data_IF_866549136345
#
_entry.id   IF_866549136345
#
_cell.length_a   1.000
_cell.length_b   1.000
_cell.length_c   1.000
_cell.angle_alpha   90.00
_cell.angle_beta   90.00
_cell.angle_gamma   90.00
#
_symmetry.space_group_name_H-M   'P 1'
#
loop_
_entity.id
_entity.type
_entity.pdbx_description
1 polymer ?
#
# COMPACT_ATOMS: atom_id res chain seq x y z
N UNK A 1 -39.19 25.56 10.69
CA UNK A 1 -38.26 25.00 9.36
C UNK A 1 -36.79 25.71 9.80
N UNK A 2 -35.34 24.60 10.40
CA UNK A 2 -33.94 24.67 10.87
C UNK A 2 -33.44 25.10 9.50
N UNK A 3 -32.74 25.87 9.18
CA UNK A 3 -31.47 26.51 8.29
C UNK A 3 -30.16 25.69 8.89
N UNK A 4 -30.24 24.74 7.96
CA UNK A 4 -28.24 24.29 8.64
C UNK A 4 -27.27 25.35 7.97
N UNK A 5 -26.80 25.83 8.39
CA UNK A 5 -25.46 26.50 7.50
C UNK A 5 -24.77 25.67 7.88
N UNK A 6 -23.88 25.08 6.45
CA UNK A 6 -22.35 24.69 5.88
C UNK A 6 -21.69 25.40 5.92
N UNK A 7 -20.43 25.74 6.44
CA UNK A 7 -19.53 26.82 6.83
C UNK A 7 -18.49 26.35 5.82
N UNK A 8 -18.35 26.26 4.77
CA UNK A 8 -16.91 26.30 4.13
C UNK A 8 -15.90 26.77 4.06
N UNK A 9 -14.65 26.85 5.10
CA UNK A 9 -13.99 27.62 4.75
C UNK A 9 -12.74 26.87 4.03
N UNK A 10 -12.24 27.83 2.77
CA UNK A 10 -10.86 27.51 2.49
C UNK A 10 -9.59 28.52 2.53
N UNK A 11 -8.85 27.91 3.36
CA UNK A 11 -7.35 28.76 3.16
C UNK A 11 -6.94 28.22 2.49
N UNK A 12 -6.51 29.55 1.78
CA UNK A 12 -5.24 29.81 0.47
C UNK A 12 -4.27 29.55 1.35
N UNK A 13 -3.06 28.65 1.73
CA UNK A 13 -1.61 28.84 2.24
C UNK A 13 -0.83 28.76 1.43
N UNK A 14 0.16 30.32 0.81
CA UNK A 14 1.06 29.87 0.58
C UNK A 14 2.29 29.40 0.35
N UNK A 15 2.57 29.10 -0.83
CA UNK A 15 3.87 28.24 -1.34
C UNK A 15 5.49 28.30 -0.58
N UNK A 16 6.14 27.66 -0.03
CA UNK A 16 7.46 28.17 0.33
C UNK A 16 8.09 25.76 -0.03
N UNK A 17 8.62 26.01 -0.96
CA UNK A 17 9.21 24.64 -0.91
C UNK A 17 10.35 25.14 -1.16
N UNK A 18 11.87 25.19 0.39
CA UNK A 18 12.50 25.34 -0.60
C UNK A 18 13.90 24.45 0.01
N UNK A 19 13.82 23.02 0.15
CA UNK A 19 14.60 22.17 0.12
C UNK A 19 14.28 20.95 -0.88
N UNK A 20 15.28 21.07 -1.57
CA UNK A 20 15.45 20.13 -2.89
C UNK A 20 15.56 18.77 -2.25
N UNK A 21 14.64 17.88 -2.05
CA UNK A 21 15.58 16.33 -1.56
C UNK A 21 15.91 15.46 -2.62
N UNK A 22 16.53 14.52 -2.59
CA UNK A 22 16.93 14.15 -3.82
C UNK A 22 16.25 12.84 -4.56
N UNK A 23 15.93 13.26 -5.37
CA UNK A 23 15.14 13.61 -6.40
C UNK A 23 15.26 11.34 -7.08
N UNK A 24 14.33 10.87 -6.04
CA UNK A 24 14.76 9.29 -5.69
C UNK A 24 13.56 8.99 -7.26
N UNK A 25 14.47 8.85 -8.32
CA UNK A 25 14.01 8.10 -9.50
C UNK A 25 13.34 6.95 -9.12
N UNK A 26 11.64 7.22 -10.32
CA UNK A 26 10.94 6.04 -10.14
C UNK A 26 11.55 4.82 -10.34
N UNK A 27 11.43 3.39 -9.86
CA UNK A 27 11.71 2.25 -10.60
C UNK A 27 11.01 1.68 -11.57
N UNK A 28 11.96 0.88 -12.75
CA UNK A 28 10.77 0.77 -13.69
C UNK A 28 9.81 -0.09 -13.05
N UNK A 29 10.22 -1.34 -12.70
CA UNK A 29 9.69 -2.48 -11.87
C UNK A 29 8.35 -1.71 -11.17
N UNK A 30 7.85 -0.71 -10.83
CA UNK A 30 6.87 -0.33 -10.10
C UNK A 30 5.94 0.65 -10.78
N UNK A 31 6.72 1.17 -11.69
CA UNK A 31 5.92 2.38 -12.65
C UNK A 31 4.96 1.07 -13.96
N UNK A 32 4.66 0.02 -13.79
CA UNK A 32 3.77 -0.89 -14.92
C UNK A 32 2.24 -0.84 -14.44
N UNK A 33 2.02 -0.61 -13.40
CA UNK A 33 0.35 0.10 -13.08
C UNK A 33 -0.19 0.73 -13.84
N UNK A 34 0.64 1.95 -15.03
CA UNK A 34 0.32 2.91 -15.59
C UNK A 34 -0.38 2.15 -16.80
N UNK A 35 -0.19 1.29 -17.50
CA UNK A 35 -1.11 0.62 -18.63
C UNK A 35 -1.86 -0.12 -18.48
N UNK A 36 -2.32 -0.81 -17.51
CA UNK A 36 -3.65 -1.50 -17.12
C UNK A 36 -4.50 -1.15 -15.89
N UNK A 37 -5.25 -1.15 -16.33
CA UNK A 37 -6.84 -0.52 -15.19
C UNK A 37 -6.74 -2.12 -14.26
N UNK A 38 -5.87 -1.51 -13.26
CA UNK A 38 -5.47 -3.03 -12.52
C UNK A 38 -6.98 -3.30 -11.96
N UNK A 39 -7.41 -4.58 -11.71
CA UNK A 39 -8.53 -4.73 -10.62
C UNK A 39 -9.29 -3.99 -9.68
N UNK A 40 -10.50 -2.96 -9.61
CA UNK A 40 -11.12 -2.18 -8.44
C UNK A 40 -11.41 -3.05 -7.86
N UNK A 41 -10.27 -3.34 -6.88
CA UNK A 41 -10.27 -4.25 -5.69
C UNK A 41 -10.29 -3.37 -4.73
N UNK A 42 -11.54 -3.35 -4.00
CA UNK A 42 -11.54 -2.69 -2.44
C UNK A 42 -10.02 -3.52 -1.53
N UNK A 43 -9.72 -2.27 -0.80
CA UNK A 43 -8.38 -2.91 0.48
C UNK A 43 -8.99 -3.87 0.66
N UNK A 44 -10.53 -4.25 1.17
CA UNK A 44 -10.80 -5.19 2.20
C UNK A 44 -11.58 -6.26 1.80
N UNK A 45 -11.37 -6.50 0.43
CA UNK A 45 -11.33 -7.87 -0.71
C UNK A 45 -9.60 -8.41 -0.13
N UNK A 46 -8.56 -7.77 -0.24
CA UNK A 46 -7.50 -8.19 -0.04
C UNK A 46 -6.68 -8.31 1.37
N UNK A 47 -7.55 -7.53 2.43
CA UNK A 47 -6.70 -7.37 3.41
C UNK A 47 -8.19 -7.05 4.50
N UNK A 48 -9.15 -8.77 5.02
CA UNK A 48 -10.19 -8.51 5.62
C UNK A 48 -11.00 -7.31 6.49
N UNK A 49 -9.36 -7.35 7.17
CA UNK A 49 -9.11 -6.42 8.71
C UNK A 49 -9.04 -5.40 8.74
N UNK A 50 -8.92 -5.14 7.23
CA UNK A 50 -8.62 -3.46 6.81
C UNK A 50 -9.68 -2.44 6.93
N UNK A 51 -9.84 -1.11 7.40
CA UNK A 51 -11.10 -0.52 7.54
C UNK A 51 -11.15 -0.07 6.01
N UNK A 52 -12.39 -0.07 5.40
CA UNK A 52 -12.63 0.16 4.47
C UNK A 52 -12.91 2.22 4.25
N UNK A 53 -12.73 2.56 5.50
CA UNK A 53 -12.92 3.91 5.39
C UNK A 53 -11.22 5.12 5.06
N UNK A 54 -10.61 4.55 6.47
CA UNK A 54 -9.28 4.78 6.45
C UNK A 54 -8.02 3.54 5.57
N UNK A 55 -8.43 3.29 4.97
CA UNK A 55 -7.30 2.42 4.02
C UNK A 55 -7.72 3.26 2.41
N UNK A 56 -6.44 2.49 1.60
CA UNK A 56 -6.56 3.16 0.36
C UNK A 56 -5.63 1.94 -0.43
N UNK A 57 -5.52 2.66 -1.80
CA UNK A 57 -4.72 2.11 -2.71
C UNK A 57 -3.78 3.03 -3.36
N UNK A 58 -2.44 2.82 -4.07
CA UNK A 58 -2.17 3.91 -4.41
C UNK A 58 -1.36 2.99 -5.67
N UNK A 59 -1.64 2.95 -6.67
CA UNK A 59 -0.59 2.14 -7.59
C UNK A 59 -0.51 0.86 -7.26
N UNK A 60 0.58 0.27 -6.71
CA UNK A 60 0.88 -0.85 -6.41
C UNK A 60 1.35 -0.40 -4.33
N UNK A 61 0.86 0.41 -4.16
CA UNK A 61 0.65 0.71 -2.29
C UNK A 61 -0.84 -0.01 -1.74
N UNK A 62 -0.75 -0.34 -1.02
CA UNK A 62 -1.69 -0.69 -0.49
C UNK A 62 -1.57 -0.17 1.13
N UNK A 63 -2.59 1.03 2.00
CA UNK A 63 -1.95 1.24 2.90
C UNK A 63 -3.43 1.43 3.72
N UNK A 64 -3.48 0.13 4.11
CA UNK A 64 -4.08 -0.33 5.37
C UNK A 64 -4.40 -0.35 6.99
N UNK A 65 -5.37 0.99 7.46
CA UNK A 65 -5.34 0.57 8.52
C UNK A 65 -6.21 0.06 9.26
N UNK A 66 -5.80 -0.61 10.03
CA UNK A 66 -6.33 -1.80 11.02
C UNK A 66 -7.88 -0.89 11.50
N UNK A 67 -8.92 -2.45 11.10
CA UNK A 67 -10.33 -2.28 11.78
C UNK A 67 -10.29 -1.52 13.34
N UNK A 68 -9.38 -2.10 13.81
CA UNK A 68 -9.29 -2.28 15.32
C UNK A 68 -7.87 -2.55 16.02
N UNK A 69 -7.59 -1.89 16.62
CA UNK A 69 -6.07 -1.88 17.19
C UNK A 69 -6.41 -1.06 18.79
N UNK A 70 -7.65 -1.45 19.55
CA UNK A 70 -7.51 -1.56 20.92
C UNK A 70 -7.66 -2.93 21.76
N UNK A 71 -7.05 -2.87 22.60
CA UNK A 71 -7.78 -4.28 23.80
C UNK A 71 -9.30 -3.80 24.29
N UNK A 72 -9.67 -4.81 24.87
CA UNK A 72 -10.97 -4.84 25.45
C UNK A 72 -10.83 -4.08 27.06
N UNK A 73 -9.75 -3.59 27.00
CA UNK A 73 -9.22 -2.66 28.36
C UNK A 73 -9.31 -1.49 28.32
N UNK A 74 -10.42 -0.48 27.42
CA UNK A 74 -10.75 0.83 27.55
C UNK A 74 -12.21 0.94 27.05
N UNK A 75 -12.97 1.25 28.09
CA UNK A 75 -14.30 0.95 28.21
C UNK A 75 -14.60 2.31 28.28
N UNK A 76 -13.46 3.31 27.75
CA UNK A 76 -14.27 4.91 27.92
C UNK A 76 -14.72 5.51 26.44
N UNK A 77 -15.95 5.33 26.44
CA UNK A 77 -16.76 5.73 25.38
C UNK A 77 -15.93 7.33 25.11
N UNK A 78 -15.17 7.67 24.25
CA UNK A 78 -14.91 9.12 24.10
C UNK A 78 -16.00 10.28 23.97
N UNK A 79 -15.51 11.35 24.70
CA UNK A 79 -16.88 11.79 24.66
C UNK A 79 -16.38 12.98 23.45
N UNK A 80 -17.39 13.61 22.74
CA UNK A 80 -17.28 14.66 22.10
C UNK A 80 -16.69 15.75 22.49
N UNK A 81 -16.32 16.02 23.37
CA UNK A 81 -15.63 17.10 24.23
C UNK A 81 -14.13 17.12 24.40
N UNK A 82 -13.90 15.57 24.20
CA UNK A 82 -12.25 15.22 24.66
C UNK A 82 -11.84 15.22 23.01
N UNK A 83 -12.74 14.96 21.67
CA UNK A 83 -12.16 15.26 20.79
C UNK A 83 -11.34 16.64 20.30
N UNK A 84 -9.97 16.30 19.65
CA UNK A 84 -8.90 17.18 19.55
C UNK A 84 -9.46 18.42 18.31
N UNK A 85 -9.42 19.27 17.93
CA UNK A 85 -9.91 20.07 16.94
C UNK A 85 -9.17 19.34 15.22
N UNK A 86 -10.15 19.61 14.40
CA UNK A 86 -9.65 19.22 13.21
C UNK A 86 -8.53 19.57 12.91
N UNK A 87 -8.13 20.90 12.86
CA UNK A 87 -6.90 21.66 12.20
C UNK A 87 -5.52 20.52 13.05
N UNK A 88 -5.89 20.29 14.51
CA UNK A 88 -4.77 19.39 15.31
C UNK A 88 -4.48 17.95 14.46
N UNK A 89 -5.60 17.80 14.04
CA UNK A 89 -5.93 16.05 13.70
C UNK A 89 -5.16 16.07 12.38
N UNK A 90 -5.42 16.99 11.04
CA UNK A 90 -5.17 16.99 9.91
C UNK A 90 -2.96 17.15 9.74
N UNK A 91 -2.51 18.21 10.80
CA UNK A 91 -1.45 18.45 10.91
C UNK A 91 -0.44 17.17 11.31
N UNK A 92 -1.49 16.27 12.38
CA UNK A 92 -0.57 15.40 12.67
C UNK A 92 -0.36 14.05 11.58
N UNK A 93 -1.83 14.12 11.13
CA UNK A 93 -1.66 13.25 9.76
C UNK A 93 -1.22 13.80 8.09
N UNK A 94 -0.68 14.54 8.87
CA UNK A 94 0.08 14.90 7.18
C UNK A 94 0.93 14.15 6.57
N UNK A 95 1.51 13.78 5.51
CA UNK A 95 2.18 12.59 5.01
C UNK A 95 3.47 12.82 5.24
N UNK A 96 4.23 12.30 5.90
CA UNK A 96 5.62 12.81 6.51
C UNK A 96 6.62 12.79 5.56
N UNK A 97 7.76 13.19 5.15
CA UNK A 97 9.08 13.28 4.51
C UNK A 97 9.01 11.50 3.72
N UNK A 98 9.08 10.50 4.53
CA UNK A 98 9.03 8.82 3.97
C UNK A 98 8.23 8.80 2.74
N UNK A 99 6.53 8.56 3.06
CA UNK A 99 5.46 8.32 2.74
C UNK A 99 5.32 9.22 1.53
N UNK A 100 6.06 10.15 1.36
CA UNK A 100 6.09 11.32 0.09
C UNK A 100 7.25 10.52 -0.45
N UNK A 101 8.43 10.40 -0.71
CA UNK A 101 9.41 9.74 -1.20
C UNK A 101 8.65 8.25 -1.41
N UNK A 102 8.31 7.50 -0.65
CA UNK A 102 7.93 6.04 -1.01
C UNK A 102 6.79 6.36 -1.81
N UNK A 103 6.09 7.15 -2.11
CA UNK A 103 4.66 7.15 -3.08
C UNK A 103 5.04 7.39 -4.33
N UNK A 104 6.03 8.69 -4.58
CA UNK A 104 6.57 9.38 -5.43
C UNK A 104 7.32 7.95 -6.19
N UNK A 105 8.54 7.72 -5.56
CA UNK A 105 8.88 6.12 -6.06
C UNK A 105 8.27 5.39 -7.22
N UNK A 106 6.74 5.42 -7.38
CA UNK A 106 5.84 4.61 -7.74
C UNK A 106 5.14 5.46 -8.97
N UNK A 107 5.16 6.85 -8.92
CA UNK A 107 5.02 7.84 -10.10
C UNK A 107 6.33 8.42 -10.66
N UNK A 108 6.28 8.39 -12.20
CA UNK A 108 7.04 8.82 -13.07
C UNK A 108 6.97 10.42 -13.14
N UNK A 109 6.17 11.11 -12.22
CA UNK A 109 6.37 12.52 -12.11
C UNK A 109 6.28 12.86 -10.76
N UNK A 110 6.47 13.92 -10.26
CA UNK A 110 6.43 14.23 -8.39
C UNK A 110 4.56 14.48 -8.47
N UNK A 111 4.32 14.23 -7.54
CA UNK A 111 3.13 14.63 -6.79
C UNK A 111 2.71 15.45 -5.68
N UNK A 112 1.91 16.59 -5.60
CA UNK A 112 1.90 16.96 -4.36
C UNK A 112 0.67 16.38 -3.52
N UNK A 113 0.87 16.71 -2.34
CA UNK A 113 -0.43 16.05 -1.06
C UNK A 113 -1.24 17.81 -1.03
N UNK A 114 -2.67 17.43 -1.40
CA UNK A 114 -3.53 18.94 -1.06
C UNK A 114 -4.37 17.67 -0.62
N UNK A 115 -4.83 18.68 1.01
CA UNK A 115 -5.69 18.12 1.79
C UNK A 115 -7.31 18.63 1.03
N UNK A 116 -7.72 16.77 0.90
CA UNK A 116 -9.32 17.08 0.48
C UNK A 116 -10.14 17.58 1.19
N UNK A 117 -9.87 16.38 2.17
CA UNK A 117 -11.20 16.76 3.35
C UNK A 117 -10.94 15.81 4.59
N UNK A 118 -11.52 16.37 6.06
CA UNK A 118 -11.30 15.44 7.39
C UNK A 118 -12.48 15.27 8.26
N UNK A 119 -12.54 14.13 8.41
CA UNK A 119 -13.81 13.84 8.60
C UNK A 119 -13.85 13.35 10.01
N UNK A 120 -15.24 13.78 10.44
CA UNK A 120 -15.30 13.19 12.28
C UNK A 120 -16.07 12.09 11.71
N UNK A 121 -15.42 10.54 12.01
CA UNK A 121 -16.46 9.29 11.90
C UNK A 121 -16.97 8.72 13.28
N UNK A 122 -18.06 8.46 13.73
CA UNK A 122 -18.69 8.11 15.25
C UNK A 122 -18.45 6.77 14.86
N UNK A 123 -18.19 5.77 15.44
CA UNK A 123 -18.27 4.84 15.79
C UNK A 123 -19.00 4.38 17.07
N UNK A 124 -19.95 3.49 16.99
CA UNK A 124 -21.19 3.60 18.41
C UNK A 124 -20.79 2.91 19.04
N UNK A 125 -19.28 1.91 19.00
CA UNK A 125 -18.95 1.35 19.95
C UNK A 125 -17.61 1.92 20.61
N UNK A 126 -16.81 2.36 20.00
CA UNK A 126 -15.76 2.60 19.84
C UNK A 126 -15.27 4.36 20.18
N UNK A 127 -15.87 5.35 19.93
CA UNK A 127 -15.88 6.94 20.18
C UNK A 127 -15.78 7.19 18.82
N UNK A 128 -15.09 8.16 18.92
CA UNK A 128 -14.84 9.43 17.50
C UNK A 128 -13.22 9.09 16.91
N UNK A 129 -13.01 9.67 16.16
CA UNK A 129 -12.37 9.68 14.95
C UNK A 129 -11.67 10.45 13.80
N UNK A 130 -10.63 10.83 13.46
CA UNK A 130 -10.35 11.61 12.28
C UNK A 130 -10.26 10.91 11.25
N UNK A 131 -10.93 10.91 10.41
CA UNK A 131 -10.62 10.32 8.99
C UNK A 131 -9.91 11.67 8.02
N UNK A 132 -8.41 11.79 7.78
CA UNK A 132 -8.00 12.56 6.90
C UNK A 132 -8.00 12.17 5.66
N UNK A 133 -8.01 13.10 4.45
CA UNK A 133 -7.79 12.20 3.24
C UNK A 133 -7.12 13.36 2.70
N UNK A 134 -6.58 12.81 2.09
CA UNK A 134 -5.50 13.64 1.07
C UNK A 134 -5.77 13.44 -0.58
N UNK A 135 -5.55 14.58 -1.46
CA UNK A 135 -5.83 13.90 -2.40
C UNK A 135 -4.25 14.75 -3.33
N UNK A 136 -3.55 13.38 -4.21
CA UNK A 136 -2.27 13.27 -4.91
C UNK A 136 -2.80 14.30 -6.13
N UNK A 137 -2.01 14.96 -6.49
CA UNK A 137 -1.76 16.15 -7.73
C UNK A 137 -0.62 16.08 -8.33
N UNK A 138 -0.31 15.51 -9.80
CA UNK A 138 0.59 16.06 -10.47
C UNK A 138 1.47 17.55 -10.27
N UNK A 139 2.59 17.85 -10.01
CA UNK A 139 3.39 19.29 -9.43
C UNK A 139 3.29 19.78 -10.72
N UNK A 140 3.52 19.44 -11.84
CA UNK A 140 3.46 19.67 -13.36
C UNK A 140 2.23 19.44 -14.05
N UNK A 141 1.34 20.35 -14.76
CA UNK A 141 0.07 20.39 -15.43
C UNK A 141 -0.75 19.20 -15.83
N UNK A 142 -1.55 18.63 -15.23
CA UNK A 142 -2.31 17.25 -16.34
C UNK A 142 -3.44 16.88 -15.33
N UNK A 143 -4.83 17.02 -16.10
CA UNK A 143 -5.66 16.71 -15.05
C UNK A 143 -5.55 15.11 -15.58
N UNK A 144 -5.05 14.14 -15.18
CA UNK A 144 -4.96 12.48 -15.58
C UNK A 144 -6.24 11.72 -14.53
N UNK A 145 -7.52 12.14 -15.11
CA UNK A 145 -8.47 11.29 -13.98
C UNK A 145 -8.71 11.33 -12.36
N UNK A 146 -9.58 10.65 -11.59
CA UNK A 146 -9.89 10.85 -10.55
C UNK A 146 -8.26 10.77 -9.93
N UNK A 147 -8.15 11.87 -8.91
CA UNK A 147 -6.75 11.73 -7.98
C UNK A 147 -6.69 10.71 -7.13
N UNK A 148 -5.54 9.52 -6.86
CA UNK A 148 -5.38 9.06 -5.89
C UNK A 148 -5.66 10.30 -4.64
N UNK A 149 -6.34 9.16 -3.17
CA UNK A 149 -6.09 9.68 -2.05
C UNK A 149 -5.43 8.84 -1.31
N UNK A 150 -4.73 9.52 -0.38
CA UNK A 150 -3.99 8.79 0.55
C UNK A 150 -5.05 9.10 1.69
N UNK A 151 -5.58 8.24 2.39
CA UNK A 151 -6.05 8.50 3.91
C UNK A 151 -5.24 7.83 4.89
N UNK A 152 -5.57 8.35 6.32
CA UNK A 152 -5.09 8.06 7.31
C UNK A 152 -5.95 8.28 8.71
N UNK A 153 -6.00 7.64 9.89
CA UNK A 153 -7.00 8.12 10.78
C UNK A 153 -6.37 8.53 11.94
N UNK A 154 -6.67 9.44 12.60
CA UNK A 154 -6.39 10.12 13.84
C UNK A 154 -7.32 9.95 15.07
N UNK A 155 -7.01 8.87 16.30
CA UNK A 155 -7.54 9.25 17.26
C UNK A 155 -8.34 10.29 17.91
N UNK A 156 -9.70 10.14 18.53
CA UNK A 156 -10.35 11.63 19.57
C UNK A 156 -9.43 12.43 19.64
N UNK A 157 -8.01 11.51 20.90
CA UNK A 157 -7.23 12.38 21.53
C UNK A 157 -5.94 13.02 20.51
N UNK A 158 -6.15 13.10 19.35
CA UNK A 158 -5.10 12.93 18.40
C UNK A 158 -3.36 12.21 18.05
N UNK A 159 -4.05 10.87 18.43
CA UNK A 159 -3.14 10.37 18.22
C UNK A 159 -3.08 9.68 16.84
N UNK A 160 -2.30 9.42 15.85
CA UNK A 160 -2.05 8.88 14.36
C UNK A 160 -2.07 7.11 14.25
N UNK A 161 -2.85 6.94 13.88
CA UNK A 161 -3.35 5.92 13.14
C UNK A 161 -2.65 5.27 12.32
N UNK A 162 -1.16 4.59 12.31
CA UNK A 162 -0.12 4.36 11.39
C UNK A 162 -0.83 3.37 10.26
N UNK A 163 -1.26 3.27 9.46
CA UNK A 163 -1.25 2.29 8.36
C UNK A 163 -0.46 1.42 8.34
N UNK A 164 -1.06 -0.08 7.95
CA UNK A 164 -0.07 -1.01 7.67
C UNK A 164 0.30 -1.00 6.05
N UNK A 165 1.53 -0.83 5.62
CA UNK A 165 1.97 -0.25 4.02
C UNK A 165 2.36 -1.84 3.40
N UNK A 166 1.94 -1.84 2.00
CA UNK A 166 2.20 -3.20 1.53
C UNK A 166 2.73 -2.99 0.00
N UNK A 167 3.31 -3.66 -0.17
CA UNK A 167 3.63 -3.54 -1.88
C UNK A 167 2.79 -5.05 -2.44
N UNK A 168 1.85 -4.24 -3.68
CA UNK A 168 1.30 -5.23 -4.22
C UNK A 168 1.45 -5.75 -5.64
N UNK A 169 1.07 -6.68 -6.13
CA UNK A 169 0.84 -6.82 -7.79
C UNK A 169 -0.38 -7.92 -8.18
N UNK A 170 -1.10 -7.26 -9.24
CA UNK A 170 -1.95 -8.18 -9.83
C UNK A 170 -1.36 -8.83 -11.51
N UNK A 171 -1.95 -9.93 -11.55
CA UNK A 171 -2.37 -10.46 -13.29
C UNK A 171 -3.65 -10.97 -13.10
N UNK A 172 -4.03 -10.68 -14.74
CA UNK A 172 -5.41 -11.14 -14.71
C UNK A 172 -4.93 -12.59 -15.54
N UNK A 173 -6.23 -13.45 -14.82
CA UNK A 173 -6.47 -14.34 -15.77
C UNK A 173 -7.65 -14.75 -16.57
N UNK A 174 -7.86 -13.78 -17.88
CA UNK A 174 -9.06 -13.30 -17.88
C UNK A 174 -10.16 -14.29 -18.73
N UNK A 175 -10.03 -15.69 -19.51
CA UNK A 175 -10.21 -16.77 -19.34
C UNK A 175 -10.99 -17.42 -17.83
N UNK A 176 -10.25 -16.95 -17.02
CA UNK A 176 -10.56 -17.97 -15.38
C UNK A 176 -11.57 -16.92 -14.59
N UNK A 177 -11.85 -15.76 -14.57
CA UNK A 177 -12.59 -14.36 -14.48
C UNK A 177 -11.74 -14.25 -12.94
N UNK A 178 -10.53 -14.68 -12.49
CA UNK A 178 -9.92 -14.38 -11.53
C UNK A 178 -8.53 -13.65 -11.87
N UNK A 179 -8.33 -12.78 -10.79
CA UNK A 179 -7.03 -11.77 -10.33
C UNK A 179 -5.94 -12.66 -9.74
N UNK A 180 -4.87 -12.77 -10.05
CA UNK A 180 -3.61 -13.48 -9.43
C UNK A 180 -2.97 -12.07 -8.26
N UNK A 181 -2.90 -12.21 -7.08
CA UNK A 181 -2.48 -11.24 -6.13
C UNK A 181 -1.52 -11.78 -5.38
N UNK A 182 -0.03 -10.41 -5.18
CA UNK A 182 0.56 -10.77 -4.73
C UNK A 182 0.69 -9.47 -3.67
N UNK A 183 0.54 -9.46 -2.26
CA UNK A 183 0.93 -8.97 -1.27
C UNK A 183 1.71 -9.48 0.09
N UNK A 184 3.23 -8.28 -0.32
CA UNK A 184 4.18 -8.79 0.48
C UNK A 184 3.93 -6.50 1.72
N UNK A 185 3.73 -7.41 2.61
CA UNK A 185 4.18 -6.67 4.40
C UNK A 185 5.06 -5.85 4.33
N UNK A 186 5.34 -4.42 3.86
CA UNK A 186 6.53 -3.62 4.09
C UNK A 186 6.84 -3.16 5.81
N UNK A 187 7.78 -4.08 6.33
CA UNK A 187 7.95 -3.88 7.82
C UNK A 187 9.43 -3.73 8.07
N UNK A 188 9.92 -2.75 8.84
CA UNK A 188 11.48 -2.97 8.90
C UNK A 188 11.77 -4.41 9.85
N UNK A 189 12.15 -5.16 9.92
CA UNK A 189 12.68 -6.22 11.01
C UNK A 189 12.37 -5.44 12.15
N UNK A 190 11.45 -6.08 13.18
CA UNK A 190 12.04 -5.37 14.70
C UNK A 190 13.13 -6.37 15.10
N UNK A 191 13.99 -5.71 16.17
CA UNK A 191 14.90 -6.74 16.47
C UNK A 191 14.48 -6.95 17.78
N UNK A 192 13.92 -7.98 17.27
CA UNK A 192 13.29 -9.04 18.18
C UNK A 192 14.28 -9.67 19.01
N UNK A 193 14.34 -9.03 20.42
CA UNK A 193 15.24 -8.87 21.35
C UNK A 193 14.39 -10.38 22.43
N UNK A 194 13.74 -11.33 21.48
CA UNK A 194 13.78 -12.64 22.44
C UNK A 194 15.03 -13.21 23.32
N UNK A 195 15.18 -13.29 24.22
CA UNK A 195 16.13 -13.60 25.08
C UNK A 195 17.42 -13.62 24.65
N UNK A 196 18.25 -12.62 24.88
CA UNK A 196 19.11 -11.61 25.28
C UNK A 196 20.42 -12.28 23.95
N UNK A 197 20.33 -12.67 23.12
CA UNK A 197 20.79 -13.32 22.14
C UNK A 197 20.28 -12.82 20.80
N UNK A 198 21.15 -11.75 19.79
CA UNK A 198 20.58 -11.05 18.65
C UNK A 198 20.57 -12.37 17.79
N UNK A 199 19.73 -12.95 17.67
CA UNK A 199 19.44 -14.05 16.42
C UNK A 199 19.82 -12.44 15.30
N UNK A 200 20.76 -12.78 14.55
CA UNK A 200 21.26 -11.91 13.21
C UNK A 200 20.60 -12.90 12.30
N UNK A 201 19.53 -12.73 11.73
CA UNK A 201 18.55 -12.99 10.51
C UNK A 201 19.28 -12.85 9.15
N UNK A 202 19.88 -14.35 8.87
CA UNK A 202 20.70 -14.51 7.59
C UNK A 202 20.02 -14.03 6.80
N UNK A 203 20.32 -13.13 6.20
CA UNK A 203 20.18 -12.29 4.82
C UNK A 203 19.82 -13.84 3.23
N UNK A 204 18.97 -13.80 2.92
CA UNK A 204 19.72 -15.15 1.82
C UNK A 204 19.88 -14.72 0.46
N UNK A 205 20.90 -15.42 -0.38
CA UNK A 205 21.07 -14.43 -1.28
C UNK A 205 19.98 -14.46 -2.48
N UNK A 206 20.42 -13.72 -3.18
CA UNK A 206 19.20 -13.93 -4.40
C UNK A 206 18.96 -14.74 -5.36
N UNK A 207 19.88 -16.16 -5.23
CA UNK A 207 19.31 -17.22 -6.01
C UNK A 207 18.37 -18.10 -4.79
N UNK A 208 18.63 -17.63 -3.24
CA UNK A 208 17.85 -18.33 -2.36
C UNK A 208 16.24 -17.91 -2.66
N UNK A 209 16.35 -16.30 -2.50
CA UNK A 209 14.58 -15.57 -2.88
C UNK A 209 14.14 -15.98 -3.69
N UNK A 210 15.52 -16.24 -5.37
CA UNK A 210 14.36 -16.66 -6.33
C UNK A 210 13.97 -18.36 -6.51
N UNK A 211 14.68 -18.97 -6.08
CA UNK A 211 13.94 -20.66 -5.43
C UNK A 211 12.87 -20.51 -5.08
N UNK A 212 12.73 -19.37 -3.80
CA UNK A 212 11.85 -19.16 -2.79
C UNK A 212 10.28 -18.24 -3.64
N UNK A 213 11.02 -17.76 -4.57
CA UNK A 213 10.06 -17.12 -4.89
C UNK A 213 9.10 -17.90 -6.10
N UNK A 214 10.04 -18.79 -6.94
CA UNK A 214 9.25 -19.27 -7.96
C UNK A 214 8.50 -20.97 -7.04
N UNK A 215 9.75 -21.53 -6.36
CA UNK A 215 8.47 -22.55 -4.93
C UNK A 215 7.20 -21.86 -4.60
N UNK A 216 7.01 -20.68 -4.19
CA UNK A 216 5.57 -20.13 -4.19
C UNK A 216 4.92 -19.86 -4.81
N UNK A 217 5.24 -19.61 -5.85
CA UNK A 217 4.34 -19.80 -6.82
C UNK A 217 3.91 -20.90 -7.82
N UNK A 218 5.18 -21.89 -7.53
CA UNK A 218 4.61 -23.24 -7.99
C UNK A 218 3.09 -23.70 -7.08
N UNK A 219 3.43 -23.71 -5.74
CA UNK A 219 2.99 -24.05 -4.97
C UNK A 219 1.40 -23.45 -4.64
N UNK A 220 1.40 -22.47 -5.00
CA UNK A 220 -0.20 -21.58 -5.19
C UNK A 220 -0.69 -21.76 -6.79
N UNK A 221 0.28 -22.00 -7.60
CA UNK A 221 -0.40 -22.48 -9.08
C UNK A 221 -1.26 -23.76 -8.87
N UNK A 222 -0.65 -24.59 -8.02
CA UNK A 222 -0.89 -25.98 -7.59
C UNK A 222 -2.73 -25.78 -6.87
N UNK A 223 -2.69 -24.86 -6.43
CA UNK A 223 -4.02 -25.03 -5.93
C UNK A 223 -5.37 -24.04 -6.76
N UNK A 224 -4.68 -23.05 -7.18
CA UNK A 224 -4.91 -22.44 -8.37
C UNK A 224 -5.80 -23.17 -9.78
N UNK A 225 -5.14 -24.21 -10.04
CA UNK A 225 -5.46 -25.00 -11.40
C UNK A 225 -6.47 -25.60 -10.46
N UNK A 226 -6.25 -26.74 -9.53
CA UNK A 226 -7.41 -27.50 -9.39
C UNK A 226 -8.70 -26.74 -8.88
N UNK A 227 -8.97 -25.47 -8.72
CA UNK A 227 -10.02 -24.97 -8.28
C UNK A 227 -10.34 -24.63 -10.47
N UNK A 228 -9.37 -24.17 -10.74
CA UNK A 228 -10.14 -23.45 -12.24
C UNK A 228 -10.63 -24.67 -13.39
N UNK A 229 -10.34 -26.31 -13.29
CA UNK A 229 -10.88 -27.26 -14.12
C UNK A 229 -11.02 -27.10 -15.47
N UNK A 230 -9.76 -26.29 -15.87
CA UNK A 230 -9.84 -26.43 -17.32
C UNK A 230 -8.59 -26.44 -17.73
N UNK A 231 -7.79 -25.89 -18.73
CA UNK A 231 -6.23 -25.72 -19.04
C UNK A 231 -5.84 -25.11 -18.01
N UNK A 232 -4.32 -25.80 -17.26
CA UNK A 232 -3.56 -25.69 -16.10
C UNK A 232 -2.65 -24.07 -16.81
N UNK A 233 -2.96 -22.83 -16.09
CA UNK A 233 -2.13 -21.89 -16.19
C UNK A 233 -0.70 -22.09 -15.46
N UNK A 234 0.29 -21.85 -16.58
CA UNK A 234 1.84 -21.88 -16.50
C UNK A 234 2.20 -20.43 -16.69
N UNK A 235 3.61 -20.35 -15.79
CA UNK A 235 4.67 -19.08 -16.39
C UNK A 235 5.91 -20.05 -15.95
N UNK A 236 6.74 -19.08 -16.50
CA UNK A 236 8.51 -19.10 -16.63
C UNK A 236 9.01 -18.07 -15.99
N UNK A 237 9.73 -18.09 -15.42
CA UNK A 237 10.50 -17.16 -14.85
C UNK A 237 11.51 -16.18 -15.63
N UNK A 238 10.75 -14.79 -15.54
CA UNK A 238 11.66 -13.70 -16.37
C UNK A 238 13.22 -13.14 -15.63
N UNK A 239 12.63 -12.71 -14.72
CA UNK A 239 14.18 -12.40 -13.93
C UNK A 239 13.57 -12.18 -12.20
N UNK A 240 14.89 -12.20 -11.64
CA UNK A 240 14.76 -11.79 -10.00
C UNK A 240 15.79 -10.09 -9.61
N UNK A 241 15.25 -9.36 -9.27
CA UNK A 241 15.48 -8.25 -8.97
C UNK A 241 15.00 -7.79 -7.59
N UNK A 242 16.22 -7.07 -6.84
CA UNK A 242 16.25 -6.27 -5.98
C UNK A 242 15.55 -4.83 -6.05
N UNK A 243 14.59 -3.92 -5.39
CA UNK A 243 14.55 -2.48 -5.04
C UNK A 243 14.69 -2.02 -3.71
N UNK A 244 15.00 -0.66 -3.43
CA UNK A 244 14.84 -0.04 -2.31
C UNK A 244 13.73 0.82 -2.43
N UNK A 245 12.88 0.76 -0.94
CA UNK A 245 11.80 1.47 -0.65
C UNK A 245 12.06 2.28 0.30
N UNK A 246 11.87 3.92 0.50
CA UNK A 246 12.02 4.66 1.68
C UNK A 246 10.70 4.67 2.41
N UNK A 247 11.14 4.18 3.57
CA UNK A 247 9.73 3.57 4.52
C UNK A 247 10.35 4.62 6.20
N UNK A 248 11.00 5.61 6.57
CA UNK A 248 10.93 6.16 7.15
C UNK A 248 12.24 7.04 7.66
N UNK A 249 11.90 8.22 8.04
CA UNK A 249 13.10 9.34 8.33
C UNK A 249 14.05 8.99 9.77
N UNK A 250 15.37 8.36 9.89
CA UNK A 250 15.77 8.92 11.21
C UNK A 250 15.75 10.00 11.51
N UNK A 251 16.20 10.30 13.47
CA UNK A 251 16.14 11.44 13.98
C UNK A 251 17.43 12.30 13.29
N UNK A 252 18.13 12.19 12.45
CA UNK A 252 19.22 12.69 12.37
C UNK A 252 18.73 13.21 10.46
N UNK A 253 17.75 12.86 10.39
CA UNK A 253 17.06 13.06 8.98
C UNK A 253 16.96 12.73 8.11
N UNK A 254 17.54 11.25 7.82
CA UNK A 254 18.26 10.72 7.21
C UNK A 254 17.11 9.86 6.44
N UNK A 255 16.56 9.74 4.99
CA UNK A 255 15.98 8.39 4.95
C UNK A 255 16.50 7.32 5.11
N UNK A 256 15.71 5.90 6.02
CA UNK A 256 15.80 4.60 5.86
C UNK A 256 15.48 3.92 4.81
N UNK A 257 15.77 2.97 3.92
CA UNK A 257 14.97 1.99 3.27
C UNK A 257 14.79 1.10 3.55
N UNK A 258 13.79 0.10 3.16
CA UNK A 258 13.90 -1.26 3.26
C UNK A 258 14.32 -1.84 1.75
N UNK A 259 15.20 -3.44 1.61
CA UNK A 259 15.41 -3.79 0.41
C UNK A 259 14.03 -4.50 0.39
N UNK A 260 13.59 -5.08 -1.22
CA UNK A 260 12.71 -6.30 -1.04
C UNK A 260 13.00 -6.41 -2.60
N UNK A 261 12.55 -7.50 -3.03
CA UNK A 261 12.92 -8.09 -3.92
C UNK A 261 11.35 -8.84 -4.97
N UNK A 262 11.74 -8.44 -6.22
CA UNK A 262 10.50 -8.84 -7.37
C UNK A 262 11.14 -9.94 -7.89
N UNK A 263 10.40 -11.38 -7.86
CA UNK A 263 10.66 -12.06 -8.74
C UNK A 263 9.20 -12.42 -9.79
N UNK A 264 10.02 -11.89 -11.17
CA UNK A 264 9.23 -11.80 -12.13
C UNK A 264 8.74 -12.96 -12.96
N UNK A 265 7.47 -13.38 -13.42
CA UNK A 265 6.85 -14.62 -13.85
C UNK A 265 6.39 -14.06 -15.14
N UNK A 266 6.72 -14.29 -16.40
CA UNK A 266 5.45 -14.24 -17.35
C UNK A 266 4.67 -15.57 -18.11
N UNK A 267 3.57 -15.35 -17.86
CA UNK A 267 2.72 -16.58 -18.29
C UNK A 267 2.89 -17.14 -19.45
N UNK A 268 3.19 -18.43 -19.87
CA UNK A 268 3.12 -19.14 -20.50
C UNK A 268 2.30 -19.31 -21.34
N UNK A 269 1.85 -18.85 -22.87
CA UNK A 269 1.28 -18.45 -23.67
C UNK A 269 1.33 -19.39 -24.58
N UNK A 270 0.30 -20.50 -25.13
CA UNK A 270 0.20 -20.93 -26.16
C UNK A 270 0.93 -20.52 -27.78
N UNK A 271 1.35 -20.97 -28.69
CA UNK A 271 1.78 -20.65 -29.98
C UNK A 271 1.04 -19.21 -30.67
N UNK A 272 -0.44 -19.68 -30.14
CA UNK A 272 -1.07 -18.69 -30.65
C UNK A 272 -2.17 -17.26 -30.36
N UNK A 273 -1.15 -17.27 -28.87
CA UNK A 273 -1.93 -16.16 -28.13
C UNK A 273 -0.76 -14.77 -28.08
N UNK A 274 -1.20 -13.48 -28.66
CA UNK A 274 -0.11 -12.23 -28.65
C UNK A 274 0.78 -12.28 -27.38
N UNK A 275 1.72 -12.18 -27.05
CA UNK A 275 2.56 -12.04 -26.33
C UNK A 275 2.04 -10.64 -25.45
N UNK A 276 1.82 -11.15 -24.13
CA UNK A 276 1.47 -9.77 -23.66
C UNK A 276 3.04 -9.63 -23.09
N UNK A 277 3.33 -8.19 -22.98
CA UNK A 277 4.23 -7.54 -22.18
C UNK A 277 3.89 -7.38 -20.85
N UNK A 278 3.21 -8.18 -19.59
CA UNK A 278 2.19 -8.48 -18.87
C UNK A 278 3.12 -9.87 -18.19
N UNK A 279 3.37 -9.58 -16.47
CA UNK A 279 4.52 -10.38 -15.72
C UNK A 279 3.53 -10.15 -14.25
N UNK A 280 3.85 -11.28 -13.61
CA UNK A 280 3.40 -11.36 -12.08
C UNK A 280 4.61 -11.57 -11.60
N UNK A 281 4.81 -10.60 -10.10
CA UNK A 281 5.54 -10.09 -9.45
C UNK A 281 5.06 -11.20 -8.17
N UNK A 282 6.00 -12.08 -7.66
CA UNK A 282 5.96 -12.36 -6.63
C UNK A 282 6.98 -12.01 -5.27
N UNK A 283 6.31 -11.08 -4.71
CA UNK A 283 6.98 -10.10 -4.05
C UNK A 283 8.06 -10.68 -2.63
N UNK A 284 9.47 -10.40 -2.15
CA UNK A 284 10.35 -10.88 -1.41
C UNK A 284 10.70 -10.03 -0.23
N UNK A 285 10.38 -9.92 1.13
CA UNK A 285 11.19 -9.07 1.58
C UNK A 285 13.03 -9.25 1.65
N UNK A 286 13.82 -8.64 2.06
CA UNK A 286 15.09 -8.78 1.99
C UNK A 286 15.85 -10.05 2.58
N UNK A 287 14.80 -10.79 3.88
CA UNK A 287 14.65 -11.30 4.92
C UNK A 287 13.99 -12.66 3.93
N UNK A 288 13.49 -13.03 3.20
CA UNK A 288 12.94 -14.17 1.89
C UNK A 288 11.60 -14.33 2.75
N UNK A 289 10.89 -13.33 3.70
CA UNK A 289 9.55 -13.74 3.57
C UNK A 289 8.65 -13.30 2.41
N UNK A 290 8.00 -14.60 2.00
CA UNK A 290 7.32 -14.37 0.78
C UNK A 290 5.88 -13.65 1.00
N UNK A 291 5.51 -12.85 0.04
CA UNK A 291 3.88 -12.39 -0.08
C UNK A 291 3.08 -13.44 0.01
N UNK A 292 1.97 -12.86 0.44
CA UNK A 292 0.58 -13.85 0.68
C UNK A 292 0.14 -13.78 -1.11
N UNK A 293 0.01 -14.90 -1.52
CA UNK A 293 -0.41 -14.91 -2.42
C UNK A 293 -2.33 -15.02 -2.56
N UNK A 294 -3.01 -14.59 -3.03
CA UNK A 294 -4.35 -15.04 -3.29
C UNK A 294 -4.76 -14.39 -4.61
N UNK A 295 -6.30 -15.56 -4.75
CA UNK A 295 -6.74 -15.06 -5.73
C UNK A 295 -8.20 -15.01 -5.70
N UNK A 296 -8.44 -13.33 -6.28
CA UNK A 296 -9.88 -12.60 -6.61
C UNK A 296 -11.32 -13.00 -7.29
N UNK A 297 -12.04 -12.96 -7.63
CA UNK A 297 -12.96 -13.18 -8.57
C UNK A 297 -13.01 -11.54 -9.49
N UNK A 298 -13.01 -11.73 -10.99
CA UNK A 298 -13.20 -10.87 -11.66
C UNK A 298 -14.68 -10.80 -11.43
N UNK A 299 -14.87 -9.44 -10.95
CA UNK A 299 -16.59 -8.89 -11.29
C UNK A 299 -16.45 -7.70 -12.20
N UNK A 300 -17.04 -8.04 -13.58
CA UNK A 300 -18.00 -7.06 -14.50
C UNK A 300 -18.93 -6.72 -14.11
#
# INVERSE_FOLDING_TARGET
MRRFIVLTVIVLSPFSNLWGDPELRPDPMLLRWKLFPGPNLSVNKLIPDADPQSSCMIESLIFASPKEKRSDSEHSRELLETVVPAETAFKIAEPDKAVKALISQHFSQDHRFKLDAVELVSHRQSGYRWNVIWSLWPERGGFTGVPFRYRVAVTARGELIVPDCYQFDSYALPKHKRWLCSLLKLEFPEVTKKQGKNEVRVKPTKKQIEERGIEALGNFLVKVNADLGGQPVQFHLLDCRAIELPMRVDPDGKMKTIKIWGVNFKQTLGPDVRKTKDFFTVWLSEYGTVSELKTVPVQW
#
